data_IF_316366564044
#
_entry.id   IF_316366564044
#
_cell.length_a   1.000
_cell.length_b   1.000
_cell.length_c   1.000
_cell.angle_alpha   90.00
_cell.angle_beta   90.00
_cell.angle_gamma   90.00
#
_symmetry.space_group_name_H-M   'P 1'
#
loop_
_entity.id
_entity.type
_entity.pdbx_description
1 polymer ?
#
# COMPACT_ATOMS: atom_id res chain seq x y z
N UNK A 1 25.40 -26.64 -8.45
CA UNK A 1 26.48 -26.49 -8.16
C UNK A 1 26.47 -25.51 -6.51
N UNK A 2 27.04 -26.49 -5.74
CA UNK A 2 27.50 -25.82 -4.41
C UNK A 2 28.21 -24.70 -4.21
N UNK A 3 28.29 -23.96 -3.60
CA UNK A 3 29.10 -23.04 -3.03
C UNK A 3 30.89 -23.23 -2.53
N UNK A 4 31.66 -23.15 -3.01
CA UNK A 4 33.19 -23.68 -2.64
C UNK A 4 33.34 -23.10 -1.14
N UNK A 5 32.93 -21.49 -0.65
CA UNK A 5 33.28 -21.00 0.46
C UNK A 5 32.15 -19.96 0.50
N UNK A 6 31.94 -18.90 1.49
CA UNK A 6 31.04 -17.81 1.94
C UNK A 6 32.24 -16.97 1.97
N UNK A 7 31.64 -15.67 1.55
CA UNK A 7 32.62 -14.32 2.40
C UNK A 7 31.71 -13.83 3.10
N UNK A 8 32.00 -13.80 4.49
CA UNK A 8 31.21 -12.55 5.15
C UNK A 8 31.56 -11.13 5.21
N UNK A 9 31.17 -10.44 5.04
CA UNK A 9 31.53 -8.71 4.31
C UNK A 9 31.10 -8.59 6.37
N UNK A 10 32.24 -7.99 6.97
CA UNK A 10 32.40 -7.51 7.90
C UNK A 10 31.87 -6.08 8.24
N UNK A 11 30.98 -5.66 9.17
CA UNK A 11 30.88 -3.85 8.90
C UNK A 11 31.89 -3.00 9.15
N UNK A 12 32.83 -3.16 9.53
CA UNK A 12 34.89 -2.74 9.28
C UNK A 12 35.26 -2.90 8.48
N UNK A 13 34.61 -3.42 7.20
CA UNK A 13 35.37 -3.68 5.87
C UNK A 13 36.51 -5.05 5.30
N UNK A 14 36.54 -5.73 6.77
CA UNK A 14 36.91 -7.09 6.71
C UNK A 14 35.89 -8.31 6.14
N UNK A 15 37.13 -8.93 5.33
CA UNK A 15 36.18 -10.15 5.12
C UNK A 15 36.61 -11.65 5.60
N UNK A 16 35.92 -12.31 5.68
CA UNK A 16 35.97 -13.38 6.37
C UNK A 16 35.37 -14.59 5.47
N UNK A 17 36.54 -15.32 5.23
CA UNK A 17 35.78 -16.53 4.38
C UNK A 17 35.35 -17.77 5.58
N UNK A 18 34.28 -18.42 4.92
CA UNK A 18 33.85 -19.64 6.01
C UNK A 18 33.34 -20.59 4.64
N UNK A 19 33.74 -22.26 5.46
CA UNK A 19 33.37 -23.20 4.80
C UNK A 19 32.23 -23.31 4.70
N UNK A 20 31.84 -24.03 3.48
CA UNK A 20 30.11 -24.20 3.58
C UNK A 20 29.63 -25.25 4.66
N UNK A 21 30.58 -25.95 5.36
CA UNK A 21 30.30 -27.01 6.45
C UNK A 21 29.97 -26.65 7.40
N UNK A 22 30.28 -24.70 7.71
CA UNK A 22 30.19 -24.00 8.99
C UNK A 22 28.52 -22.94 8.92
N UNK A 23 28.24 -23.20 7.39
CA UNK A 23 27.10 -22.44 7.40
C UNK A 23 25.77 -23.17 7.35
N UNK A 24 24.53 -22.60 7.44
CA UNK A 24 23.42 -23.54 7.36
C UNK A 24 22.34 -22.01 7.16
N UNK A 25 22.27 -22.64 5.73
CA UNK A 25 21.38 -21.21 5.07
C UNK A 25 19.65 -21.53 5.48
N UNK A 26 18.75 -20.30 5.56
CA UNK A 26 17.71 -20.58 5.14
C UNK A 26 16.93 -19.96 4.04
N UNK A 27 16.43 -20.23 3.15
CA UNK A 27 16.29 -20.30 1.79
C UNK A 27 14.77 -19.27 1.68
N UNK A 28 13.76 -18.49 1.60
CA UNK A 28 12.95 -18.35 1.23
C UNK A 28 12.63 -18.50 -0.40
N UNK A 29 11.39 -18.07 -1.06
CA UNK A 29 11.18 -18.32 -2.40
C UNK A 29 12.32 -18.39 -3.34
N UNK A 30 12.64 -19.87 -3.88
CA UNK A 30 13.46 -19.85 -4.91
C UNK A 30 13.30 -19.45 -6.05
N UNK A 31 14.44 -18.70 -6.45
CA UNK A 31 14.48 -18.09 -7.91
C UNK A 31 14.79 -18.48 -9.18
N UNK A 32 13.88 -18.77 -10.47
CA UNK A 32 14.53 -19.08 -11.53
C UNK A 32 15.83 -19.44 -11.71
N UNK A 33 16.09 -20.30 -12.18
CA UNK A 33 17.41 -20.70 -12.67
C UNK A 33 18.14 -19.32 -13.08
N UNK A 34 18.25 -18.90 -14.01
CA UNK A 34 19.03 -17.31 -14.76
C UNK A 34 18.98 -16.01 -13.82
N UNK A 35 18.07 -16.06 -13.06
CA UNK A 35 17.90 -15.11 -11.60
C UNK A 35 19.05 -15.58 -10.44
N UNK A 36 18.75 -16.56 -10.38
CA UNK A 36 19.93 -17.45 -8.92
C UNK A 36 21.11 -17.47 -9.57
N UNK A 37 22.02 -16.50 -10.51
CA UNK A 37 23.37 -16.46 -11.03
C UNK A 37 23.69 -14.72 -10.58
N UNK A 38 22.40 -14.21 -10.04
CA UNK A 38 23.14 -12.50 -10.75
C UNK A 38 22.27 -12.59 -9.16
N UNK A 39 22.23 -13.11 -8.15
CA UNK A 39 21.74 -13.03 -6.82
C UNK A 39 22.52 -14.07 -5.69
N UNK A 40 23.68 -14.38 -6.42
CA UNK A 40 24.33 -15.73 -5.74
C UNK A 40 23.96 -16.49 -5.24
N UNK A 41 22.43 -17.03 -5.85
CA UNK A 41 21.82 -17.54 -4.96
C UNK A 41 20.96 -17.66 -3.49
N UNK A 42 21.06 -16.33 -3.11
CA UNK A 42 19.93 -16.06 -1.95
C UNK A 42 18.56 -15.86 -2.73
N UNK A 43 17.90 -16.34 -2.23
CA UNK A 43 16.06 -16.68 -2.28
C UNK A 43 15.86 -14.85 -2.72
N UNK A 44 15.09 -14.55 -3.07
CA UNK A 44 14.18 -13.50 -3.46
C UNK A 44 13.24 -13.08 -2.12
N UNK A 45 13.31 -11.50 -2.12
CA UNK A 45 12.40 -11.15 -1.05
C UNK A 45 10.95 -11.16 -1.17
N UNK A 46 10.02 -11.96 -0.14
CA UNK A 46 8.45 -12.25 -0.66
C UNK A 46 8.31 -10.70 -0.10
N UNK A 47 8.95 -9.65 0.41
CA UNK A 47 8.23 -8.20 0.16
C UNK A 47 8.43 -7.59 -1.51
N UNK A 48 9.07 -8.14 -2.38
CA UNK A 48 8.86 -7.76 -3.72
C UNK A 48 7.67 -8.35 -4.34
N UNK A 49 7.19 -9.60 -4.00
CA UNK A 49 6.21 -9.81 -4.52
C UNK A 49 4.19 -8.98 -3.99
N UNK A 50 4.68 -8.09 -2.87
CA UNK A 50 3.33 -7.33 -2.03
C UNK A 50 3.80 -5.86 -2.55
N UNK A 51 5.09 -5.61 -2.69
CA UNK A 51 5.57 -4.03 -3.25
C UNK A 51 4.35 -3.64 -4.24
N UNK A 52 3.74 -3.91 -5.51
CA UNK A 52 3.53 -3.43 -6.08
C UNK A 52 1.89 -3.09 -5.74
N UNK A 53 1.23 -4.21 -5.16
CA UNK A 53 -0.22 -3.95 -4.35
C UNK A 53 -0.54 -3.10 -3.15
N UNK A 54 1.05 -3.15 -2.29
CA UNK A 54 0.99 -2.13 -1.73
C UNK A 54 1.03 -0.62 -2.16
N UNK A 55 2.26 -0.39 -3.15
CA UNK A 55 2.28 1.01 -3.52
C UNK A 55 0.68 1.32 -4.22
N UNK A 56 0.29 0.66 -5.09
CA UNK A 56 -0.94 1.02 -5.83
C UNK A 56 -2.27 1.10 -5.05
N UNK A 57 -2.59 0.49 -3.91
CA UNK A 57 -3.01 0.99 -2.82
C UNK A 57 -2.83 1.86 -1.58
N UNK A 58 -1.70 2.65 -1.44
CA UNK A 58 -1.26 3.79 -1.05
C UNK A 58 -1.71 4.55 -2.25
N UNK A 59 -1.22 4.66 -3.73
CA UNK A 59 -1.82 5.73 -4.23
C UNK A 59 -3.19 6.13 -4.60
N UNK A 60 -4.03 4.63 -4.15
CA UNK A 60 -5.69 4.81 -4.31
C UNK A 60 -6.16 5.21 -3.06
N UNK A 61 -5.78 5.30 -1.77
CA UNK A 61 -5.57 5.91 -0.99
C UNK A 61 -5.36 7.41 -0.55
N UNK A 62 -4.51 7.63 -1.54
CA UNK A 62 -4.33 9.44 -1.29
C UNK A 62 -4.69 9.88 -2.47
N UNK A 63 -5.20 8.91 -3.93
CA UNK A 63 -6.64 9.64 -4.56
C UNK A 63 -7.83 9.99 -4.29
N UNK A 64 -8.19 9.21 -3.30
CA UNK A 64 -9.48 8.91 -2.31
C UNK A 64 -8.99 10.29 -1.78
N UNK A 65 -8.25 10.32 -0.83
CA UNK A 65 -8.09 11.67 0.01
C UNK A 65 -8.24 13.16 -0.72
N UNK A 66 -7.49 13.01 -1.77
CA UNK A 66 -7.43 14.49 -2.62
C UNK A 66 -8.93 14.76 -3.55
N UNK A 67 -9.94 13.27 -3.65
CA UNK A 67 -11.23 13.56 -4.51
C UNK A 67 -11.89 13.98 -2.91
N UNK A 68 -11.63 13.61 -1.84
CA UNK A 68 -12.74 14.23 -0.68
C UNK A 68 -12.50 15.36 -0.58
N UNK A 69 -11.32 15.88 -0.80
CA UNK A 69 -11.02 17.88 -0.44
C UNK A 69 -11.37 18.25 -1.40
N UNK A 70 -11.25 17.98 -2.76
CA UNK A 70 -12.10 18.31 -4.22
C UNK A 70 -13.59 17.91 -3.71
N UNK A 71 -13.98 17.44 -3.07
CA UNK A 71 -15.67 17.05 -3.35
C UNK A 71 -16.47 18.26 -3.32
N UNK A 72 -16.24 19.48 -3.25
CA UNK A 72 -16.94 20.54 -3.05
C UNK A 72 -16.50 21.62 -3.93
N UNK A 73 -17.08 21.85 -4.85
CA UNK A 73 -16.59 22.96 -6.15
C UNK A 73 -17.68 23.94 -5.98
N UNK A 74 -17.53 24.83 -5.04
CA UNK A 74 -18.45 26.21 -5.54
C UNK A 74 -18.24 27.01 -6.70
N UNK A 75 -19.00 27.00 -7.70
CA UNK A 75 -19.18 27.32 -9.08
C UNK A 75 -19.76 28.48 -9.11
N UNK A 76 -19.11 29.92 -9.05
CA UNK A 76 -20.02 31.01 -9.25
C UNK A 76 -19.40 32.01 -10.89
N UNK A 77 -20.83 31.88 -11.31
CA UNK A 77 -20.99 32.53 -12.32
C UNK A 77 -21.33 33.95 -12.66
N UNK A 78 -20.58 35.08 -13.03
CA UNK A 78 -20.46 36.44 -12.98
C UNK A 78 -20.19 37.01 -14.25
N UNK A 79 -21.27 37.70 -14.63
CA UNK A 79 -21.11 38.24 -16.06
C UNK A 79 -20.18 39.76 -16.00
N UNK A 80 -19.76 39.03 -17.29
CA UNK A 80 -18.95 40.05 -17.42
C UNK A 80 -17.02 40.10 -17.05
N UNK A 81 -17.33 38.57 -16.08
CA UNK A 81 -16.09 38.37 -15.40
C UNK A 81 -14.89 38.40 -16.15
N UNK A 82 -14.66 37.98 -17.71
CA UNK A 82 -13.58 38.09 -18.25
C UNK A 82 -12.73 39.31 -18.71
N UNK A 83 -13.86 40.10 -19.06
CA UNK A 83 -14.01 41.70 -19.57
C UNK A 83 -13.30 42.66 -18.41
N UNK A 84 -13.80 41.94 -17.26
CA UNK A 84 -13.34 43.08 -16.03
C UNK A 84 -11.86 42.61 -15.26
N UNK A 85 -11.45 41.54 -16.00
CA UNK A 85 -10.02 40.65 -15.60
C UNK A 85 -8.98 41.89 -16.00
N UNK A 86 -9.45 42.22 -17.03
CA UNK A 86 -8.31 43.38 -17.72
C UNK A 86 -8.25 44.36 -16.61
N UNK A 87 -8.79 44.84 -15.93
CA UNK A 87 -8.70 46.19 -15.27
C UNK A 87 -8.28 45.65 -13.67
N UNK A 88 -6.77 46.14 -13.38
CA UNK A 88 -6.35 45.87 -11.51
C UNK A 88 -6.77 45.95 -10.58
N UNK A 89 -7.98 46.94 -10.78
CA UNK A 89 -8.89 47.38 -9.93
C UNK A 89 -10.49 46.25 -9.37
N UNK A 90 -10.46 45.69 -10.94
CA UNK A 90 -11.60 44.92 -10.66
C UNK A 90 -11.26 43.36 -10.03
N UNK A 91 -9.86 43.26 -10.33
CA UNK A 91 -9.07 41.92 -9.59
C UNK A 91 -9.20 41.83 -7.99
N UNK A 92 -8.46 43.18 -7.66
CA UNK A 92 -9.13 43.18 -6.58
C UNK A 92 -10.23 43.79 -5.93
N UNK A 93 -11.25 43.93 -6.08
CA UNK A 93 -12.47 43.92 -5.82
C UNK A 93 -13.51 42.59 -5.90
N UNK A 94 -12.75 41.74 -6.72
CA UNK A 94 -13.45 40.35 -6.96
C UNK A 94 -12.28 39.48 -5.88
N UNK A 95 -11.27 39.26 -5.52
CA UNK A 95 -10.57 38.66 -4.38
C UNK A 95 -10.98 39.41 -2.44
N UNK A 96 -11.13 40.85 -2.81
CA UNK A 96 -12.00 41.15 -1.47
C UNK A 96 -13.32 40.58 -1.59
N UNK A 97 -14.22 40.27 -2.33
CA UNK A 97 -15.25 40.06 -2.34
C UNK A 97 -15.42 38.76 -2.45
N UNK A 98 -14.74 37.65 -2.95
CA UNK A 98 -14.44 36.43 -2.12
C UNK A 98 -14.13 35.95 -0.96
N UNK A 99 -12.97 36.89 -0.85
CA UNK A 99 -12.71 36.69 0.70
C UNK A 99 -13.61 36.81 1.60
N UNK A 100 -14.53 37.79 1.55
CA UNK A 100 -15.86 38.21 2.71
C UNK A 100 -16.68 37.26 2.38
N UNK A 101 -17.31 36.45 0.99
CA UNK A 101 -18.17 35.45 0.88
C UNK A 101 -17.91 34.10 1.59
N UNK A 102 -16.39 33.94 1.78
CA UNK A 102 -15.68 33.06 2.05
C UNK A 102 -16.52 32.64 4.11
N UNK A 103 -15.27 34.06 4.10
CA UNK A 103 -15.61 34.59 5.82
C UNK A 103 -17.30 34.42 6.00
N UNK A 104 -17.56 34.49 5.02
CA UNK A 104 -19.70 34.69 5.80
C UNK A 104 -20.22 33.21 5.63
N UNK A 105 -20.03 32.26 4.70
CA UNK A 105 -20.00 31.23 4.14
C UNK A 105 -19.55 29.85 5.59
N UNK A 106 -18.33 30.42 6.21
CA UNK A 106 -18.15 29.81 6.98
C UNK A 106 -18.54 30.08 8.24
N UNK A 107 -18.62 31.48 8.96
CA UNK A 107 -19.00 31.66 9.92
C UNK A 107 -20.50 31.89 10.02
N UNK A 108 -21.39 32.34 9.46
CA UNK A 108 -23.32 32.54 9.60
C UNK A 108 -23.75 31.54 8.32
N UNK A 109 -23.08 30.69 7.65
CA UNK A 109 -23.93 29.85 6.26
C UNK A 109 -24.73 30.49 5.60
N UNK A 110 -24.39 31.68 5.27
CA UNK A 110 -25.01 32.36 4.28
C UNK A 110 -24.15 32.77 2.97
N UNK A 111 -25.02 32.55 2.17
CA UNK A 111 -24.14 33.64 0.74
C UNK A 111 -24.74 34.39 0.08
N UNK A 112 -23.71 35.65 -0.03
CA UNK A 112 -24.85 36.34 -0.90
C UNK A 112 -24.37 36.91 -2.26
N UNK A 113 -25.06 36.95 -3.10
CA UNK A 113 -25.04 37.09 -4.35
C UNK A 113 -25.60 38.37 -5.22
N UNK A 114 -25.05 38.72 -5.70
CA UNK A 114 -25.60 39.83 -6.76
C UNK A 114 -26.87 39.18 -7.74
N UNK A 115 -27.81 40.76 -8.15
CA UNK A 115 -29.12 39.53 -8.60
C UNK A 115 -28.67 38.91 -9.92
N UNK A 116 -27.70 39.39 -10.36
CA UNK A 116 -27.30 38.42 -12.17
C UNK A 116 -25.98 37.23 -11.77
N UNK A 117 -26.09 36.95 -10.24
CA UNK A 117 -24.85 35.55 -9.62
C UNK A 117 -25.89 34.70 -10.23
N UNK A 118 -24.96 33.80 -10.71
CA UNK A 118 -25.39 32.25 -10.35
C UNK A 118 -24.95 31.50 -9.64
N UNK A 119 -24.78 30.87 -8.32
CA UNK A 119 -24.08 29.89 -7.81
C UNK A 119 -25.04 28.65 -7.76
N UNK A 120 -23.93 27.39 -8.10
CA UNK A 120 -24.04 25.96 -7.82
C UNK A 120 -23.13 25.37 -7.29
N UNK A 121 -23.42 24.49 -6.43
CA UNK A 121 -22.59 23.66 -5.48
C UNK A 121 -22.55 22.13 -6.58
N UNK A 122 -21.66 21.83 -7.12
CA UNK A 122 -21.01 20.26 -7.33
C UNK A 122 -20.67 19.90 -6.39
N UNK A 123 -21.46 18.75 -5.73
CA UNK A 123 -21.41 17.69 -5.31
C UNK A 123 -20.99 16.11 -6.02
N UNK A 124 -19.82 15.62 -5.32
CA UNK A 124 -19.57 14.35 -5.95
C UNK A 124 -19.70 13.28 -4.90
N UNK A 125 -20.43 11.88 -5.85
CA UNK A 125 -21.10 11.30 -5.06
C UNK A 125 -19.90 10.11 -4.28
N UNK A 126 -20.13 9.91 -3.73
CA UNK A 126 -18.85 8.95 -2.84
C UNK A 126 -19.45 7.62 -2.00
N UNK A 127 -20.10 7.11 -2.26
CA UNK A 127 -21.37 6.00 -2.38
C UNK A 127 -20.53 4.59 -2.49
N UNK A 128 -19.73 4.91 -4.16
CA UNK A 128 -18.80 3.79 -4.18
C UNK A 128 -17.50 3.20 -3.24
N UNK A 129 -17.02 4.45 -2.80
CA UNK A 129 -15.08 4.76 -2.68
C UNK A 129 -14.71 4.19 -1.79
N UNK A 130 -15.99 3.56 -0.57
CA UNK A 130 -15.43 2.56 0.60
C UNK A 130 -15.14 1.16 -0.20
N UNK A 131 -16.16 0.72 -1.42
CA UNK A 131 -15.66 -0.39 -1.79
C UNK A 131 -14.43 -0.65 -2.41
N UNK A 132 -14.51 0.38 -3.34
CA UNK A 132 -12.94 0.42 -3.93
C UNK A 132 -11.64 0.45 -2.72
N UNK A 133 -11.73 0.98 -2.35
CA UNK A 133 -10.73 1.15 -0.56
C UNK A 133 -10.62 -0.06 -0.45
N UNK A 134 -12.22 -1.11 0.20
CA UNK A 134 -11.70 -2.79 0.24
C UNK A 134 -11.15 -3.37 -0.35
N UNK A 135 -11.38 -3.33 -2.06
CA UNK A 135 -11.04 -4.69 -2.94
C UNK A 135 -9.90 -3.74 -2.90
N UNK A 136 -9.19 -2.72 -2.80
CA UNK A 136 -7.89 -2.41 -2.70
C UNK A 136 -6.98 -2.92 -2.00
N UNK A 137 -7.50 -3.27 -0.44
CA UNK A 137 -6.58 -3.85 0.37
C UNK A 137 -6.98 -5.28 -0.04
N UNK A 138 -7.78 -6.23 -0.24
CA UNK A 138 -8.00 -7.54 -0.64
C UNK A 138 -6.96 -7.98 -1.35
N UNK A 139 -6.91 -6.89 -2.69
CA UNK A 139 -5.68 -7.54 -3.50
C UNK A 139 -4.43 -7.52 -2.95
N UNK A 140 -4.27 -6.22 -1.87
CA UNK A 140 -2.96 -6.31 -0.91
C UNK A 140 -2.80 -7.81 -0.05
N UNK A 141 -4.09 -8.20 0.28
CA UNK A 141 -4.64 -9.51 1.22
C UNK A 141 -3.62 -10.66 0.39
N UNK A 142 -4.35 -10.61 -0.75
CA UNK A 142 -4.18 -11.85 -1.75
C UNK A 142 -2.61 -11.81 -2.21
N UNK A 143 -1.95 -10.97 -2.56
CA UNK A 143 -0.41 -10.94 -2.84
C UNK A 143 -0.05 -10.92 -1.82
N UNK A 144 0.27 -11.26 -0.48
CA UNK A 144 0.73 -11.03 0.91
C UNK A 144 0.34 -12.63 1.16
N UNK A 145 -0.53 -13.14 0.24
CA UNK A 145 -1.32 -14.60 0.56
C UNK A 145 -1.52 -15.29 1.71
N UNK A 146 -2.07 -13.89 2.69
CA UNK A 146 -2.92 -13.72 3.69
C UNK A 146 -4.42 -13.70 3.71
N UNK A 147 -5.53 -14.38 3.95
CA UNK A 147 -6.84 -14.09 4.06
C UNK A 147 -7.05 -13.02 4.51
N UNK A 148 -7.95 -12.27 3.82
CA UNK A 148 -8.41 -10.81 4.29
C UNK A 148 -8.72 -10.32 5.74
N UNK A 149 -9.68 -11.85 6.20
CA UNK A 149 -10.03 -11.84 7.41
C UNK A 149 -9.27 -11.67 8.29
N UNK A 150 -7.96 -12.65 8.04
CA UNK A 150 -6.57 -12.45 9.33
C UNK A 150 -5.96 -11.12 9.11
N UNK A 151 -5.32 -10.73 7.61
CA UNK A 151 -5.18 -9.32 7.17
C UNK A 151 -5.27 -8.23 8.26
N UNK A 152 -7.30 -7.98 7.65
CA UNK A 152 -7.84 -6.79 7.91
C UNK A 152 -8.69 -6.70 9.61
N UNK A 153 -8.73 -7.84 9.85
CA UNK A 153 -9.49 -7.90 10.72
C UNK A 153 -11.08 -8.25 10.96
N UNK A 154 -11.62 -8.42 9.22
CA UNK A 154 -12.60 -8.50 8.95
C UNK A 154 -13.42 -9.25 8.96
N UNK A 155 -15.11 -9.63 9.43
CA UNK A 155 -15.30 -10.81 9.48
C UNK A 155 -15.81 -11.11 7.91
N UNK A 156 -15.70 -12.50 7.48
CA UNK A 156 -16.25 -13.15 6.51
C UNK A 156 -17.24 -12.58 5.74
N UNK A 157 -17.38 -12.16 4.27
CA UNK A 157 -18.61 -11.55 4.08
C UNK A 157 -19.07 -13.26 3.71
N UNK A 158 -20.79 -13.38 3.62
CA UNK A 158 -21.59 -13.99 2.94
C UNK A 158 -22.43 -14.85 4.51
N UNK A 159 -23.63 -15.45 4.41
CA UNK A 159 -24.77 -15.61 5.18
C UNK A 159 -24.13 -16.54 6.28
N UNK A 160 -22.94 -17.66 5.88
CA UNK A 160 -22.99 -18.98 5.98
C UNK A 160 -21.20 -18.71 6.42
N UNK A 161 -20.54 -18.02 6.31
CA UNK A 161 -19.07 -17.60 6.12
C UNK A 161 -18.24 -17.64 7.48
N UNK A 162 -18.07 -18.35 8.45
CA UNK A 162 -17.38 -18.98 9.39
C UNK A 162 -15.42 -18.23 9.19
N UNK A 163 -15.27 -18.60 8.31
CA UNK A 163 -13.67 -18.33 7.82
C UNK A 163 -12.92 -18.93 8.23
N UNK A 164 -13.30 -20.50 8.78
CA UNK A 164 -12.49 -21.63 8.93
C UNK A 164 -12.09 -22.45 8.02
N UNK A 165 -12.67 -22.25 6.90
CA UNK A 165 -11.94 -22.77 5.58
C UNK A 165 -10.85 -22.16 5.15
N UNK A 166 -10.59 -20.99 5.28
CA UNK A 166 -9.42 -19.57 5.02
C UNK A 166 -8.42 -19.56 6.02
N UNK A 167 -9.08 -19.99 7.47
CA UNK A 167 -8.19 -20.17 8.40
C UNK A 167 -6.91 -21.49 8.08
N UNK A 168 -8.28 -22.54 7.84
CA UNK A 168 -7.12 -23.74 7.75
C UNK A 168 -6.34 -23.57 6.41
N UNK A 169 -6.91 -23.59 5.75
CA UNK A 169 -5.84 -23.43 3.75
C UNK A 169 -4.79 -22.49 4.41
N UNK A 170 -4.94 -21.24 5.64
CA UNK A 170 -3.67 -20.29 5.64
C UNK A 170 -2.81 -21.30 6.98
N UNK A 171 -3.00 -22.14 7.58
CA UNK A 171 -2.30 -22.89 8.51
C UNK A 171 -1.64 -23.98 7.69
N UNK A 172 -2.67 -24.47 6.65
CA UNK A 172 -1.78 -25.78 5.71
C UNK A 172 -0.55 -25.36 4.77
N UNK A 173 -1.25 -24.09 4.60
CA UNK A 173 0.05 -23.19 3.60
C UNK A 173 1.41 -23.60 4.73
N UNK A 174 1.22 -22.83 5.86
CA UNK A 174 1.93 -22.32 6.69
C UNK A 174 2.80 -23.66 7.19
N UNK A 175 2.31 -24.92 7.53
CA UNK A 175 2.99 -25.82 7.62
C UNK A 175 4.02 -26.46 6.09
N UNK A 176 3.21 -26.09 4.80
CA UNK A 176 3.92 -26.57 3.48
C UNK A 176 5.17 -25.42 3.98
N UNK A 177 5.13 -24.12 3.93
CA UNK A 177 6.28 -23.29 4.30
C UNK A 177 7.55 -23.69 5.19
N UNK A 178 7.12 -23.78 6.56
CA UNK A 178 8.05 -24.64 7.26
C UNK A 178 8.45 -25.67 6.97
N UNK A 179 7.78 -26.61 6.36
CA UNK A 179 8.57 -28.13 5.89
C UNK A 179 9.25 -27.66 4.96
N UNK A 180 9.05 -27.29 3.72
CA UNK A 180 9.69 -26.68 2.75
C UNK A 180 10.99 -25.99 3.06
N UNK A 181 10.83 -24.84 3.72
CA UNK A 181 12.17 -24.15 3.40
C UNK A 181 13.12 -24.32 4.68
N UNK A 182 12.54 -24.64 6.31
CA UNK A 182 13.36 -24.59 7.80
C UNK A 182 13.00 -26.02 8.26
N UNK A 183 12.42 -27.06 7.88
CA UNK A 183 12.52 -28.88 8.52
C UNK A 183 14.29 -28.75 8.17
N UNK A 184 14.49 -28.96 6.92
CA UNK A 184 15.95 -29.21 6.21
C UNK A 184 17.00 -28.29 6.88
N UNK A 185 17.09 -27.33 7.08
CA UNK A 185 18.09 -26.50 7.76
C UNK A 185 18.40 -26.37 9.14
N UNK A 186 16.99 -26.35 9.64
CA UNK A 186 16.98 -26.87 11.03
C UNK A 186 17.24 -28.14 11.68
N UNK A 187 17.13 -29.26 10.95
CA UNK A 187 17.61 -30.47 11.43
C UNK A 187 19.57 -30.50 10.76
N UNK A 188 19.80 -30.02 9.95
CA UNK A 188 21.73 -29.56 9.80
C UNK A 188 21.59 -28.85 11.00
N UNK A 189 21.02 -27.78 11.73
CA UNK A 189 21.51 -27.00 12.14
C UNK A 189 21.60 -27.75 13.92
N UNK A 190 20.86 -28.59 14.19
CA UNK A 190 20.77 -29.41 15.16
C UNK A 190 21.97 -30.73 14.78
N UNK A 191 22.12 -31.29 14.04
CA UNK A 191 22.86 -32.25 13.78
C UNK A 191 24.44 -31.42 14.29
N UNK A 192 24.67 -30.43 13.28
CA UNK A 192 25.96 -29.86 14.12
C UNK A 192 26.26 -29.42 15.24
N UNK A 193 25.00 -28.77 15.47
CA UNK A 193 25.54 -28.39 17.04
C UNK A 193 25.64 -29.70 18.28
N UNK A 194 24.79 -30.56 18.17
CA UNK A 194 24.47 -31.68 19.14
C UNK A 194 25.27 -33.30 18.71
N UNK A 195 25.47 -33.46 17.41
CA UNK A 195 26.15 -34.24 17.10
C UNK A 195 27.80 -34.82 16.54
N UNK A 196 28.30 -33.17 16.92
CA UNK A 196 29.53 -32.89 17.19
C UNK A 196 30.30 -32.91 18.58
N UNK A 197 29.98 -33.80 18.97
CA UNK A 197 31.00 -34.15 20.56
C UNK A 197 31.82 -35.11 20.17
#
# INVERSE_FOLDING_TARGET
>A
MEPIYYDLIGAAGGTIRIHPSRVVRFLGNELPVDSQILYDRWADSILDSIEIAIRDATAGQQGIAALVQEAKVDVYQIDGFMEGMKSEVYKRAVVERFSLVQSMKSTVNALVLDKNDTYQQKSVNFAQLPEVQRLQLQIVSGAADIPATRFLGQSPEGMNSTGDGDLRNYYDRISAEQELHLREPLENLWTRLYVRR
#
